data_IF_894060333105
#
_entry.id   IF_894060333105
#
_cell.length_a   1.000
_cell.length_b   1.000
_cell.length_c   1.000
_cell.angle_alpha   90.00
_cell.angle_beta   90.00
_cell.angle_gamma   90.00
#
_symmetry.space_group_name_H-M   'P 1'
#
loop_
_entity.id
_entity.type
_entity.pdbx_description
1 polymer ?
#
# COMPACT_ATOMS: atom_id res chain seq x y z
N UNK A 1 8.80 -16.45 22.35
CA UNK A 1 8.53 -14.73 22.61
C UNK A 1 7.58 -14.69 23.33
N UNK A 2 8.23 -14.84 24.41
CA UNK A 2 6.72 -14.10 25.60
C UNK A 2 5.98 -13.23 25.50
N UNK A 3 4.93 -13.91 25.64
CA UNK A 3 3.56 -12.25 25.17
C UNK A 3 3.48 -11.69 26.17
N UNK A 4 3.82 -11.44 26.73
CA UNK A 4 4.01 -10.19 28.34
C UNK A 4 4.73 -8.91 27.53
N UNK A 5 3.79 -7.78 28.36
CA UNK A 5 3.95 -6.52 27.87
C UNK A 5 4.78 -6.01 28.68
N UNK A 6 5.62 -5.44 28.17
CA UNK A 6 7.35 -4.72 28.28
C UNK A 6 6.76 -3.38 29.07
N UNK A 7 6.75 -2.98 30.15
CA UNK A 7 6.80 -1.49 30.76
C UNK A 7 7.73 -0.79 29.86
N UNK A 8 6.99 0.40 29.50
CA UNK A 8 7.94 1.46 28.81
C UNK A 8 8.34 0.96 27.33
N UNK A 9 7.78 0.18 26.89
CA UNK A 9 7.68 -0.50 25.15
C UNK A 9 6.77 0.38 24.84
N UNK A 10 7.61 0.85 23.27
CA UNK A 10 6.37 1.42 22.17
C UNK A 10 5.72 0.33 21.71
N UNK A 11 6.02 -0.56 22.07
CA UNK A 11 5.37 -1.96 21.02
C UNK A 11 4.71 -2.28 22.29
N UNK A 12 3.63 -2.98 21.86
CA UNK A 12 2.24 -3.85 22.46
C UNK A 12 3.16 -5.05 23.58
N UNK A 13 4.63 -5.75 22.78
CA UNK A 13 5.22 -6.74 22.99
C UNK A 13 6.56 -6.83 22.45
N UNK A 14 7.40 -7.94 22.93
CA UNK A 14 9.02 -7.39 22.68
C UNK A 14 8.88 -7.67 21.01
N UNK A 15 9.21 -6.52 20.24
CA UNK A 15 9.41 -7.43 18.51
C UNK A 15 10.14 -8.27 18.35
N UNK A 16 9.90 -8.90 16.75
CA UNK A 16 10.83 -9.51 16.03
C UNK A 16 11.57 -8.95 15.45
N UNK A 17 12.73 -9.57 15.68
CA UNK A 17 14.21 -8.80 15.78
C UNK A 17 14.63 -9.56 13.56
N UNK A 18 13.90 -10.54 14.09
CA UNK A 18 14.59 -11.35 12.60
C UNK A 18 13.83 -10.73 11.51
N UNK A 19 12.54 -11.14 11.60
CA UNK A 19 11.02 -10.69 10.81
C UNK A 19 11.25 -9.10 10.09
N UNK A 20 11.52 -7.89 10.11
CA UNK A 20 11.43 -7.02 9.91
C UNK A 20 13.12 -7.06 9.20
N UNK A 21 14.00 -7.72 9.36
CA UNK A 21 15.30 -7.48 8.28
C UNK A 21 15.40 -7.95 7.43
N UNK A 22 14.46 -9.50 7.55
CA UNK A 22 14.13 -10.20 6.39
C UNK A 22 12.93 -9.39 5.10
N UNK A 23 12.38 -8.61 5.80
CA UNK A 23 11.70 -7.85 4.35
C UNK A 23 12.48 -6.64 4.39
N UNK A 24 13.08 -6.20 4.62
CA UNK A 24 13.77 -5.06 4.42
C UNK A 24 14.71 -5.53 3.29
N UNK A 25 15.49 -6.72 3.47
CA UNK A 25 16.27 -7.35 2.15
C UNK A 25 15.37 -7.35 1.03
N UNK A 26 13.96 -7.91 0.78
CA UNK A 26 13.78 -8.39 0.20
C UNK A 26 12.98 -7.41 -0.56
N UNK A 27 12.44 -6.33 -0.08
CA UNK A 27 12.38 -5.07 -0.93
C UNK A 27 13.58 -4.34 -1.19
N UNK A 28 14.47 -4.24 -0.63
CA UNK A 28 15.99 -3.66 -1.30
C UNK A 28 16.30 -4.58 -2.46
N UNK A 29 15.77 -5.86 -2.49
CA UNK A 29 16.10 -6.15 -3.74
C UNK A 29 14.90 -6.21 -4.83
N UNK A 30 13.75 -6.03 -4.18
CA UNK A 30 12.81 -5.67 -5.07
C UNK A 30 13.09 -4.02 -5.58
N UNK A 31 13.34 -2.82 -4.59
CA UNK A 31 14.06 -1.79 -5.19
C UNK A 31 15.15 -1.43 -6.30
N UNK A 32 16.03 -2.23 -5.70
CA UNK A 32 17.00 -2.48 -6.98
C UNK A 32 16.96 -2.94 -8.13
N UNK A 33 15.71 -3.96 -8.15
CA UNK A 33 15.16 -4.45 -9.90
C UNK A 33 14.16 -3.50 -10.28
N UNK A 34 13.48 -2.66 -9.66
CA UNK A 34 12.68 -1.24 -9.64
C UNK A 34 13.76 -0.23 -10.25
N UNK A 35 14.64 0.17 -9.58
CA UNK A 35 15.43 1.10 -10.52
C UNK A 35 16.35 0.54 -11.66
N UNK A 36 16.50 -0.99 -11.67
CA UNK A 36 17.24 -1.00 -13.04
C UNK A 36 16.30 -1.38 -14.19
N UNK A 37 15.08 -1.93 -14.21
CA UNK A 37 14.22 -1.30 -14.68
C UNK A 37 13.69 -0.21 -14.80
N UNK A 38 13.79 0.94 -14.35
CA UNK A 38 13.43 2.60 -14.64
C UNK A 38 14.06 2.89 -15.71
N UNK A 39 16.12 2.59 -15.64
CA UNK A 39 17.24 3.26 -16.05
C UNK A 39 16.70 2.72 -17.25
N UNK A 40 16.64 0.94 -17.18
CA UNK A 40 16.99 0.36 -18.69
C UNK A 40 15.94 -0.02 -19.86
N UNK A 41 14.54 1.07 -19.53
CA UNK A 41 13.63 0.64 -20.06
C UNK A 41 12.81 2.26 -19.86
N UNK A 42 13.26 2.94 -19.09
CA UNK A 42 12.93 4.68 -18.85
C UNK A 42 11.33 4.65 -18.48
N UNK A 43 10.94 3.87 -17.66
CA UNK A 43 9.71 3.13 -17.52
C UNK A 43 8.85 4.26 -15.82
N UNK A 44 10.02 4.88 -15.98
CA UNK A 44 9.55 5.93 -14.56
C UNK A 44 8.22 6.20 -14.42
N UNK A 45 7.34 6.78 -15.55
CA UNK A 45 6.09 7.26 -15.69
C UNK A 45 5.33 6.05 -15.41
N UNK A 46 6.05 4.65 -15.43
CA UNK A 46 4.74 3.85 -14.84
C UNK A 46 4.90 3.28 -13.82
N UNK A 47 6.14 2.48 -13.63
CA UNK A 47 6.69 1.89 -11.95
C UNK A 47 7.70 2.87 -11.13
N UNK A 48 7.65 3.95 -11.16
CA UNK A 48 8.12 5.04 -10.35
C UNK A 48 7.35 5.18 -9.19
N UNK A 49 6.12 5.33 -8.96
CA UNK A 49 5.44 4.46 -7.92
C UNK A 49 5.43 3.06 -6.86
N UNK A 50 5.81 2.07 -8.02
CA UNK A 50 6.90 0.67 -7.49
C UNK A 50 7.92 0.70 -6.90
N UNK A 51 8.52 1.79 -7.48
CA UNK A 51 10.11 1.57 -6.82
C UNK A 51 10.18 2.79 -5.63
N UNK A 52 9.18 4.12 -5.40
CA UNK A 52 9.14 4.79 -4.66
C UNK A 52 9.08 3.66 -3.52
N UNK A 53 8.07 2.98 -3.18
CA UNK A 53 7.18 2.42 -2.32
C UNK A 53 8.43 1.28 -2.16
N UNK A 54 8.92 0.87 -2.81
CA UNK A 54 9.94 -0.34 -2.64
C UNK A 54 11.00 -0.14 -1.69
N UNK A 55 11.53 1.61 -2.24
CA UNK A 55 12.14 2.37 -1.24
C UNK A 55 12.00 2.35 0.46
N UNK A 56 11.17 2.73 0.48
CA UNK A 56 9.96 3.15 1.45
C UNK A 56 9.55 2.13 2.27
N UNK A 57 9.18 1.01 1.62
CA UNK A 57 9.48 -0.60 2.39
C UNK A 57 11.11 -0.69 2.93
N UNK A 58 11.74 -0.79 1.80
CA UNK A 58 13.32 -1.01 2.36
C UNK A 58 13.67 -0.37 3.84
N UNK A 59 13.25 0.83 3.59
CA UNK A 59 13.93 1.87 4.55
C UNK A 59 12.72 1.41 5.94
N UNK A 60 12.19 1.21 5.76
CA UNK A 60 10.68 1.16 7.19
C UNK A 60 10.80 0.06 7.74
N UNK A 61 11.32 -0.89 6.56
CA UNK A 61 11.72 -1.82 7.73
C UNK A 61 12.80 -2.15 8.65
N UNK A 62 14.30 -1.54 7.53
CA UNK A 62 14.95 -1.26 8.44
C UNK A 62 15.16 -0.87 9.72
N UNK A 63 14.11 0.63 9.70
CA UNK A 63 13.91 1.30 11.30
C UNK A 63 13.32 0.59 11.94
N UNK A 64 12.41 -0.88 11.59
CA UNK A 64 11.55 -1.10 12.54
C UNK A 64 12.37 -2.61 12.85
N UNK A 65 13.12 -2.80 12.16
CA UNK A 65 14.44 -3.51 12.92
C UNK A 65 15.34 -3.52 13.73
N UNK A 66 15.35 -1.50 13.79
CA UNK A 66 15.87 -0.92 14.58
C UNK A 66 15.46 -1.11 16.53
N UNK A 67 14.24 -0.61 15.93
CA UNK A 67 13.03 -0.45 17.09
C UNK A 67 12.89 -1.79 16.99
N UNK A 68 12.94 -3.01 16.70
CA UNK A 68 12.95 -4.31 17.93
C UNK A 68 14.10 -4.58 18.80
N UNK A 69 15.39 -3.86 18.20
CA UNK A 69 16.64 -3.88 19.19
C UNK A 69 16.21 -2.32 20.33
N UNK A 70 15.69 -1.58 19.46
CA UNK A 70 15.60 -0.32 20.63
C UNK A 70 14.25 0.04 21.00
N UNK A 71 13.41 -0.81 21.29
CA UNK A 71 12.14 -0.33 21.38
C UNK A 71 11.63 0.01 22.99
N UNK A 72 12.46 0.39 24.13
CA UNK A 72 12.12 0.49 24.79
C UNK A 72 11.46 2.49 25.03
N UNK A 73 11.19 3.29 25.54
CA UNK A 73 10.82 4.79 25.09
C UNK A 73 12.02 5.36 25.62
N UNK A 74 12.48 6.36 24.10
CA UNK A 74 13.44 7.48 23.94
C UNK A 74 13.05 8.46 23.10
N UNK A 75 12.75 9.76 23.22
CA UNK A 75 12.73 10.82 22.24
C UNK A 75 13.02 10.34 20.64
N UNK A 76 14.25 9.62 21.00
CA UNK A 76 14.84 9.24 19.83
C UNK A 76 14.45 8.04 18.82
N UNK A 77 13.92 6.72 19.86
CA UNK A 77 13.28 5.70 19.69
C UNK A 77 11.97 5.77 19.05
N UNK A 78 10.98 6.76 19.91
CA UNK A 78 9.55 7.36 19.38
C UNK A 78 9.72 7.90 18.21
N UNK A 79 10.69 9.16 17.75
CA UNK A 79 10.99 9.73 15.91
C UNK A 79 11.31 8.53 15.31
N UNK A 80 12.09 7.36 15.37
CA UNK A 80 12.28 6.23 14.37
C UNK A 80 10.76 5.28 14.67
N UNK A 81 10.46 5.25 15.57
CA UNK A 81 9.04 4.24 15.12
C UNK A 81 8.01 4.84 15.12
N UNK A 82 7.94 5.97 14.79
CA UNK A 82 7.10 7.03 13.87
C UNK A 82 7.42 6.95 12.52
N UNK A 83 8.34 7.00 11.89
CA UNK A 83 9.24 7.72 10.98
C UNK A 83 8.90 5.73 10.03
N UNK A 84 9.43 4.86 10.82
CA UNK A 84 9.28 3.25 10.01
C UNK A 84 7.76 3.35 9.90
N UNK A 85 6.77 3.29 10.85
CA UNK A 85 5.36 3.16 10.58
C UNK A 85 4.98 3.92 9.52
N UNK A 86 4.95 5.32 9.53
CA UNK A 86 4.59 5.92 8.19
C UNK A 86 4.75 5.70 6.68
N UNK A 87 6.28 5.31 6.99
CA UNK A 87 6.91 4.88 5.64
C UNK A 87 6.46 3.33 5.38
N UNK A 88 5.99 2.35 6.20
CA UNK A 88 5.05 1.15 5.80
C UNK A 88 3.95 1.53 5.59
N UNK A 89 3.07 2.47 6.32
CA UNK A 89 1.57 2.63 6.36
C UNK A 89 1.16 3.49 5.04
N UNK A 90 1.83 4.64 4.64
CA UNK A 90 1.88 4.72 3.45
C UNK A 90 1.78 4.16 2.08
N UNK A 91 2.63 3.19 2.04
CA UNK A 91 2.86 2.31 0.61
C UNK A 91 1.51 1.47 0.46
N UNK A 92 0.57 0.84 0.91
CA UNK A 92 -0.61 0.06 0.75
C UNK A 92 -1.33 1.33 -0.54
N UNK A 93 -1.47 2.18 0.00
CA UNK A 93 -2.25 3.56 -0.68
C UNK A 93 -1.64 3.75 -2.33
N UNK A 94 -0.57 4.04 -1.75
CA UNK A 94 0.56 4.39 -3.19
C UNK A 94 0.67 3.13 -4.23
N UNK A 95 0.21 1.69 -3.78
CA UNK A 95 0.71 0.67 -4.65
C UNK A 95 0.02 0.18 -5.50
N UNK A 96 -1.75 0.63 -4.42
CA UNK A 96 -2.97 0.52 -5.19
C UNK A 96 -3.18 1.50 -6.48
N UNK A 97 -2.77 2.70 -6.52
CA UNK A 97 -3.04 3.58 -6.82
C UNK A 97 -1.87 3.10 -8.64
N UNK A 98 -0.64 2.95 -8.15
CA UNK A 98 -0.08 2.65 -8.76
C UNK A 98 -0.54 0.95 -9.74
N UNK A 99 -1.21 0.33 -9.38
CA UNK A 99 -1.96 -1.03 -9.94
C UNK A 99 -3.20 -0.91 -11.07
N UNK A 100 -3.88 0.46 -10.36
CA UNK A 100 -4.90 1.17 -11.17
C UNK A 100 -3.90 2.19 -12.78
N UNK A 101 -3.04 2.74 -12.49
CA UNK A 101 -2.03 3.39 -13.53
C UNK A 101 -1.94 2.22 -14.46
N UNK A 102 -1.03 1.13 -14.15
CA UNK A 102 -0.55 0.00 -14.68
C UNK A 102 -2.19 -0.29 -15.39
N UNK A 103 -3.38 -0.64 -15.03
CA UNK A 103 -4.16 -1.19 -15.25
C UNK A 103 -4.96 -0.40 -16.44
N UNK A 104 -5.07 0.91 -16.17
CA UNK A 104 -5.07 1.79 -17.22
C UNK A 104 -4.63 1.89 -18.57
N UNK A 105 -3.53 1.78 -18.44
CA UNK A 105 -2.24 1.58 -19.36
C UNK A 105 -2.82 0.64 -20.33
N UNK A 106 -2.90 -0.63 -19.90
CA UNK A 106 -2.96 -2.30 -20.17
C UNK A 106 -4.58 -2.12 -21.08
N UNK A 107 -5.57 -1.42 -20.56
CA UNK A 107 -6.97 -1.13 -21.10
C UNK A 107 -6.67 -0.07 -22.54
N UNK A 108 -6.40 0.54 -22.02
CA UNK A 108 -6.08 2.05 -23.08
C UNK A 108 -4.64 1.09 -24.70
N UNK A 109 -4.28 0.23 -23.99
CA UNK A 109 -3.34 -0.38 -25.55
C UNK A 109 -4.18 -1.29 -25.85
N UNK A 110 -5.27 -2.45 -25.41
CA UNK A 110 -6.31 -3.50 -26.05
C UNK A 110 -7.63 -2.88 -25.47
N UNK A 111 -8.37 -1.44 -26.44
CA UNK A 111 -9.15 -1.35 -26.30
C UNK A 111 -10.88 -2.04 -26.31
N UNK A 112 -10.72 -2.69 -27.13
CA UNK A 112 -11.41 -4.06 -27.95
C UNK A 112 -11.72 -4.74 -26.95
N UNK A 113 -10.56 -5.48 -26.01
CA UNK A 113 -11.40 -6.40 -24.65
C UNK A 113 -11.78 -5.32 -23.43
N UNK A 114 -11.47 -3.84 -23.38
CA UNK A 114 -11.82 -3.10 -22.52
C UNK A 114 -13.12 -3.39 -21.90
N UNK A 115 -13.38 -3.88 -20.11
CA UNK A 115 -14.55 -3.38 -20.42
C UNK A 115 -15.12 -2.03 -19.84
N UNK A 116 -14.35 -1.06 -19.37
CA UNK A 116 -14.73 0.00 -19.07
C UNK A 116 -13.53 0.94 -19.57
N UNK A 117 -13.87 2.07 -20.23
CA UNK A 117 -13.26 3.12 -21.00
C UNK A 117 -12.19 3.45 -20.33
N UNK A 118 -10.85 3.85 -20.68
CA UNK A 118 -9.41 3.65 -19.97
C UNK A 118 -9.32 4.62 -19.29
N UNK A 119 -9.66 5.99 -19.81
CA UNK A 119 -9.49 7.52 -19.63
C UNK A 119 -9.95 7.36 -17.79
N UNK A 120 -11.45 6.88 -17.84
CA UNK A 120 -12.02 7.14 -16.84
C UNK A 120 -11.58 6.41 -15.48
N UNK A 121 -11.08 4.95 -15.60
CA UNK A 121 -10.59 3.97 -14.55
C UNK A 121 -9.72 4.89 -13.98
N UNK A 122 -8.53 5.71 -14.42
CA UNK A 122 -7.76 6.39 -13.29
C UNK A 122 -8.32 7.48 -12.65
N UNK A 123 -8.93 8.43 -13.17
CA UNK A 123 -9.79 9.37 -12.27
C UNK A 123 -10.72 8.71 -11.49
N UNK A 124 -11.52 8.09 -11.55
CA UNK A 124 -11.99 7.33 -10.85
C UNK A 124 -11.86 6.46 -9.46
N UNK A 125 -10.67 5.48 -9.82
CA UNK A 125 -10.08 5.19 -8.57
C UNK A 125 -9.65 5.45 -8.18
N UNK A 126 -8.88 6.65 -8.23
CA UNK A 126 -7.82 7.84 -7.74
C UNK A 126 -8.67 8.35 -6.87
N UNK A 127 -9.95 9.34 -7.15
CA UNK A 127 -10.83 9.78 -6.89
C UNK A 127 -11.30 8.72 -5.66
N UNK A 128 -11.56 7.37 -5.58
CA UNK A 128 -11.92 6.74 -4.53
C UNK A 128 -11.24 6.25 -3.74
N UNK A 129 -10.05 6.17 -4.45
CA UNK A 129 -8.46 5.76 -3.23
C UNK A 129 -8.40 7.61 -2.55
N UNK A 130 -8.64 8.65 -2.72
CA UNK A 130 -8.44 9.68 -2.26
C UNK A 130 -9.56 10.07 -1.13
N UNK A 131 -10.45 9.73 -1.22
CA UNK A 131 -11.88 9.40 -0.90
C UNK A 131 -11.72 8.53 1.24
N UNK A 132 -11.10 6.98 0.55
CA UNK A 132 -10.57 6.29 1.67
C UNK A 132 -9.75 6.56 2.54
N UNK A 133 -8.30 7.12 1.92
CA UNK A 133 -7.35 7.68 2.64
C UNK A 133 -7.59 9.41 3.53
N UNK A 134 -8.78 9.65 2.87
CA UNK A 134 -9.14 10.86 3.88
C UNK A 134 -10.14 10.66 4.79
N UNK A 135 -10.72 9.51 4.75
CA UNK A 135 -11.72 9.07 6.09
C UNK A 135 -10.59 8.37 6.86
N UNK A 136 -9.68 7.00 6.83
CA UNK A 136 -8.70 6.61 7.18
C UNK A 136 -7.72 7.37 8.03
N UNK A 137 -7.17 8.69 7.30
CA UNK A 137 -6.98 9.79 8.15
C UNK A 137 -7.12 10.22 9.54
N UNK A 138 -8.75 10.32 8.66
CA UNK A 138 -9.80 11.10 10.13
C UNK A 138 -10.09 10.19 10.79
N UNK A 139 -10.07 8.94 10.33
CA UNK A 139 -10.17 7.60 11.52
C UNK A 139 -9.02 7.66 12.45
N UNK A 140 -7.90 7.80 12.46
CA UNK A 140 -6.45 7.97 12.91
C UNK A 140 -6.04 8.66 13.37
N UNK A 141 -6.76 10.52 13.15
CA UNK A 141 -6.20 11.04 14.10
C UNK A 141 -7.25 11.40 14.79
N UNK A 142 -8.53 10.91 15.25
CA UNK A 142 -9.33 10.68 15.80
C UNK A 142 -9.53 9.61 16.86
N UNK A 143 -8.93 8.42 17.09
CA UNK A 143 -8.55 7.37 17.16
C UNK A 143 -6.80 7.48 18.21
N UNK A 144 -6.34 8.09 17.77
CA UNK A 144 -5.16 8.82 18.78
C UNK A 144 -4.63 9.78 19.15
N UNK A 145 -5.92 10.59 19.31
CA UNK A 145 -5.73 11.76 19.82
C UNK A 145 -6.66 11.22 21.39
N UNK A 146 -5.40 11.45 22.53
CA UNK A 146 -5.61 11.12 23.95
C UNK A 146 -6.41 12.50 24.80
N UNK A 147 -6.60 13.55 23.71
CA UNK A 147 -7.44 14.98 24.34
C UNK A 147 -8.96 14.89 23.85
N UNK A 148 -9.29 14.10 22.91
CA UNK A 148 -10.38 13.64 22.56
C UNK A 148 -11.36 12.88 23.37
N UNK A 149 -12.57 13.25 23.23
CA UNK A 149 -13.94 12.21 24.03
C UNK A 149 -13.69 10.99 23.74
N UNK A 150 -14.22 10.05 24.60
CA UNK A 150 -14.71 8.54 24.08
C UNK A 150 -15.26 8.63 23.03
N UNK A 151 -16.51 9.19 22.57
CA UNK A 151 -17.70 9.32 21.90
C UNK A 151 -16.45 9.60 20.32
N UNK A 152 -15.79 10.55 20.37
CA UNK A 152 -14.46 10.57 19.00
C UNK A 152 -13.87 9.79 18.61
N UNK A 153 -13.06 9.06 19.82
CA UNK A 153 -12.39 8.27 20.08
C UNK A 153 -13.03 6.70 19.12
N UNK A 154 -14.38 6.46 19.51
CA UNK A 154 -14.85 5.50 18.96
C UNK A 154 -15.09 5.75 17.39
N UNK A 155 -15.98 7.53 17.09
CA UNK A 155 -15.78 7.55 15.90
C UNK A 155 -14.63 7.04 15.08
N UNK A 156 -13.45 7.23 15.48
CA UNK A 156 -12.61 7.27 14.82
C UNK A 156 -12.05 5.99 14.50
N UNK A 157 -12.45 5.06 15.33
CA UNK A 157 -12.23 4.01 15.01
C UNK A 157 -13.05 3.25 14.24
N UNK A 158 -14.52 3.84 14.32
CA UNK A 158 -15.42 3.22 13.35
C UNK A 158 -15.13 3.20 11.79
N UNK A 159 -14.44 4.87 11.73
CA UNK A 159 -13.81 5.50 10.18
C UNK A 159 -12.83 5.12 9.93
N UNK A 160 -11.92 4.47 10.51
CA UNK A 160 -10.52 3.65 10.19
C UNK A 160 -11.45 2.13 9.47
N UNK A 161 -11.97 1.43 10.35
CA UNK A 161 -13.05 0.43 10.00
C UNK A 161 -13.56 0.31 8.60
N UNK A 162 -14.29 1.14 8.68
CA UNK A 162 -15.27 1.50 7.27
C UNK A 162 -14.35 1.97 5.80
N UNK A 163 -12.94 2.72 6.46
CA UNK A 163 -12.21 3.08 5.21
C UNK A 163 -11.77 2.01 4.50
N UNK A 164 -11.33 0.89 5.46
CA UNK A 164 -10.41 -0.32 5.03
C UNK A 164 -11.25 -1.53 4.32
N UNK A 165 -12.45 -1.46 4.71
CA UNK A 165 -13.50 -2.12 4.10
C UNK A 165 -14.05 -1.79 3.21
N UNK A 166 -14.09 -0.52 2.65
CA UNK A 166 -14.59 0.30 1.35
C UNK A 166 -13.01 0.19 0.72
N UNK A 167 -11.95 0.13 1.11
CA UNK A 167 -10.82 -0.13 0.54
C UNK A 167 -10.96 -1.60 -0.11
N UNK A 168 -10.96 -2.38 0.79
CA UNK A 168 -10.79 -3.82 0.00
C UNK A 168 -12.00 -4.04 -1.05
N UNK A 169 -12.95 -3.40 -1.41
CA UNK A 169 -14.18 -3.22 -1.90
C UNK A 169 -13.63 -3.11 -3.39
N UNK A 170 -13.06 -1.71 -3.10
CA UNK A 170 -12.28 -0.89 -4.13
C UNK A 170 -11.55 -1.87 -5.27
N UNK A 171 -10.46 -2.29 -4.38
CA UNK A 171 -9.31 -3.32 -4.58
C UNK A 171 -10.16 -4.74 -5.37
N UNK A 172 -11.42 -5.12 -4.88
CA UNK A 172 -12.09 -6.08 -5.38
C UNK A 172 -12.56 -5.97 -6.81
N UNK A 173 -13.15 -4.85 -7.16
CA UNK A 173 -13.74 -4.11 -8.45
C UNK A 173 -12.66 -3.91 -9.37
N UNK A 174 -11.54 -3.69 -8.80
CA UNK A 174 -10.22 -3.59 -9.95
C UNK A 174 -10.04 -4.82 -10.41
N UNK A 175 -9.84 -6.14 -9.51
CA UNK A 175 -9.77 -7.64 -10.01
C UNK A 175 -10.25 -7.69 -10.31
N UNK A 176 -12.01 -7.68 -10.42
CA UNK A 176 -12.86 -8.33 -11.53
C UNK A 176 -12.73 -7.60 -12.59
N UNK A 177 -12.15 -6.27 -12.78
CA UNK A 177 -11.67 -5.80 -14.19
C UNK A 177 -11.19 -5.81 -14.90
N UNK A 178 -9.89 -6.55 -14.35
CA UNK A 178 -8.66 -6.95 -14.55
C UNK A 178 -8.97 -8.85 -15.34
N UNK A 179 -10.04 -9.31 -14.10
CA UNK A 179 -10.12 -10.54 -14.82
C UNK A 179 -11.36 -10.72 -15.87
N UNK A 180 -11.74 -9.72 -16.30
CA UNK A 180 -13.12 -9.72 -17.02
C UNK A 180 -11.93 -9.37 -18.77
N UNK A 181 -11.25 -8.50 -18.36
CA UNK A 181 -10.41 -7.83 -19.24
C UNK A 181 -9.73 -8.92 -19.48
N UNK A 182 -9.00 -9.58 -19.36
CA UNK A 182 -8.57 -10.84 -19.52
C UNK A 182 -8.82 -12.01 -20.00
N UNK A 183 -9.88 -12.27 -19.86
CA UNK A 183 -10.96 -13.04 -20.30
C UNK A 183 -11.43 -12.55 -21.88
N UNK A 184 -11.88 -11.67 -22.22
CA UNK A 184 -12.21 -10.73 -23.58
C UNK A 184 -10.76 -10.94 -24.10
N UNK A 185 -9.30 -10.89 -23.96
CA UNK A 185 -8.49 -10.87 -24.84
C UNK A 185 -8.41 -12.41 -25.10
N UNK A 186 -8.68 -13.46 -24.27
CA UNK A 186 -8.60 -14.83 -24.65
C UNK A 186 -9.92 -15.29 -25.81
N UNK A 187 -10.88 -15.12 -25.63
CA UNK A 187 -11.76 -15.31 -26.10
C UNK A 187 -11.69 -14.48 -28.11
N UNK A 188 -11.73 -13.32 -27.61
CA UNK A 188 -11.23 -12.49 -29.28
C UNK A 188 -9.40 -12.60 -29.62
N UNK A 189 -8.96 -13.35 -28.46
CA UNK A 189 -7.41 -13.92 -29.71
C UNK A 189 -7.75 -15.39 -29.96
N UNK A 190 -8.64 -16.41 -29.53
CA UNK A 190 -8.62 -17.35 -30.28
C UNK A 190 -9.72 -18.02 -31.25
N UNK A 191 -10.43 -16.69 -32.14
CA UNK A 191 -10.58 -16.96 -33.65
C UNK A 191 -9.93 -16.29 -34.51
N UNK A 192 -8.78 -16.04 -33.62
CA UNK A 192 -7.84 -15.01 -34.68
C UNK A 192 -6.70 -15.90 -35.78
N UNK A 193 -6.40 -17.13 -34.60
CA UNK A 193 -5.55 -18.02 -35.14
C UNK A 193 -6.02 -19.09 -35.95
N UNK A 194 -7.29 -18.79 -36.46
CA UNK A 194 -7.81 -19.92 -37.34
C UNK A 194 -8.20 -19.84 -38.81
N UNK A 195 -7.72 -18.46 -38.44
CA UNK A 195 -6.82 -17.73 -40.34
C UNK A 195 -5.84 -17.91 -40.68
#
# INVERSE_FOLDING_TARGET
MSGEPVLYSLYVYSPNKVAPAFFAVLFGISAAGHIWQCIRYNAWRTIGLHLMCAVFYTVGYALREYGAFNYLYSPTNLNVFIVSRLMIYICPPLLELANYHVLGRVLYYIPHCAPFPPHRIMSLFGALVAIVEALNGLGVAFTSNPSSSPSTQELGSRLTKASLAFQLAVITVCFILAGVFYRNCIENWLPQQKH
#
